data_IF_350114201717
#
_entry.id   IF_350114201717
#
_cell.length_a   1.000
_cell.length_b   1.000
_cell.length_c   1.000
_cell.angle_alpha   90.00
_cell.angle_beta   90.00
_cell.angle_gamma   90.00
#
_symmetry.space_group_name_H-M   'P 1'
#
loop_
_entity.id
_entity.type
_entity.pdbx_description
1 polymer ?
#
# COMPACT_ATOMS: atom_id res chain seq x y z
N UNK A 1 1.40 -21.72 10.72
CA UNK A 1 2.67 -21.05 10.29
C UNK A 1 3.77 -20.29 11.35
N UNK A 2 4.46 -21.12 11.41
CA UNK A 2 5.23 -21.21 12.96
C UNK A 2 5.52 -19.19 12.88
N UNK A 3 6.59 -18.90 11.46
CA UNK A 3 6.97 -17.73 12.00
C UNK A 3 5.90 -16.64 11.66
N UNK A 4 4.42 -16.98 11.05
CA UNK A 4 3.46 -16.03 10.63
C UNK A 4 3.00 -15.86 12.46
N UNK A 5 3.07 -16.87 13.44
CA UNK A 5 2.83 -16.47 14.98
C UNK A 5 3.66 -15.75 16.06
N UNK A 6 5.18 -16.10 14.91
CA UNK A 6 5.98 -15.65 15.83
C UNK A 6 5.85 -13.65 16.07
N UNK A 7 5.66 -13.52 14.18
CA UNK A 7 5.49 -12.20 13.99
C UNK A 7 4.14 -11.74 14.85
N UNK A 8 3.26 -12.05 15.43
CA UNK A 8 1.66 -11.61 15.47
C UNK A 8 2.61 -11.88 17.17
N UNK A 9 3.27 -12.48 17.71
CA UNK A 9 3.72 -12.68 19.39
C UNK A 9 4.79 -11.73 19.67
N UNK A 10 5.72 -10.85 18.61
CA UNK A 10 6.14 -9.83 19.02
C UNK A 10 8.19 -9.76 18.59
N UNK A 11 7.99 -12.26 18.36
CA UNK A 11 8.99 -12.30 18.02
C UNK A 11 9.97 -12.44 16.98
N UNK A 12 9.56 -10.94 16.46
CA UNK A 12 9.42 -10.69 15.01
C UNK A 12 11.40 -10.64 14.38
N UNK A 13 12.07 -10.57 15.44
CA UNK A 13 13.83 -10.47 15.76
C UNK A 13 14.12 -12.20 14.99
N UNK A 14 13.72 -13.04 16.25
CA UNK A 14 13.64 -14.40 16.23
C UNK A 14 13.45 -14.91 15.01
N UNK A 15 12.24 -14.52 14.53
CA UNK A 15 11.70 -15.09 12.85
C UNK A 15 12.67 -14.55 11.90
N UNK A 16 13.12 -13.35 11.76
CA UNK A 16 14.12 -12.71 10.86
C UNK A 16 15.28 -14.06 10.84
N UNK A 17 15.87 -14.53 12.06
CA UNK A 17 16.89 -15.18 11.85
C UNK A 17 16.87 -16.22 11.50
N UNK A 18 15.80 -17.09 11.61
CA UNK A 18 15.29 -18.06 11.28
C UNK A 18 14.99 -18.28 10.17
N UNK A 19 14.20 -17.21 9.69
CA UNK A 19 14.11 -17.20 7.81
C UNK A 19 15.43 -16.75 7.04
N UNK A 20 16.13 -15.84 7.49
CA UNK A 20 17.19 -15.81 6.88
C UNK A 20 18.16 -17.10 6.92
N UNK A 21 18.24 -17.93 7.93
CA UNK A 21 18.56 -18.96 7.86
C UNK A 21 18.23 -20.40 6.79
N UNK A 22 16.48 -20.20 6.68
CA UNK A 22 16.13 -20.96 5.56
C UNK A 22 16.17 -20.60 4.58
N UNK A 23 16.39 -19.09 3.80
CA UNK A 23 16.98 -18.44 2.90
C UNK A 23 18.07 -18.73 2.45
N UNK A 24 19.63 -18.74 3.30
CA UNK A 24 20.45 -19.26 3.20
C UNK A 24 20.79 -20.53 2.78
N UNK A 25 19.73 -21.78 3.44
CA UNK A 25 19.80 -23.02 2.98
C UNK A 25 18.98 -23.37 2.09
N UNK A 26 18.31 -22.52 1.62
CA UNK A 26 17.80 -22.72 0.20
C UNK A 26 18.33 -22.70 -1.18
N UNK A 27 18.46 -23.66 -1.99
CA UNK A 27 19.03 -23.65 -3.18
C UNK A 27 17.77 -22.84 -4.29
N UNK A 28 16.53 -22.80 -3.43
CA UNK A 28 15.37 -21.75 -4.77
C UNK A 28 15.28 -20.57 -4.13
N UNK A 29 15.43 -19.91 -4.77
CA UNK A 29 15.45 -18.34 -4.81
C UNK A 29 13.41 -18.35 -4.73
N UNK A 30 13.09 -18.29 -3.06
CA UNK A 30 11.88 -18.06 -3.16
C UNK A 30 11.30 -17.22 -3.27
N UNK A 31 10.55 -16.31 -3.85
CA UNK A 31 9.70 -15.13 -3.88
C UNK A 31 8.58 -14.93 -2.37
N UNK A 32 8.18 -16.38 -2.26
CA UNK A 32 7.58 -16.18 -0.69
C UNK A 32 8.45 -16.00 0.77
N UNK A 33 9.37 -16.42 0.76
CA UNK A 33 10.33 -16.08 1.80
C UNK A 33 10.87 -14.62 1.62
N UNK A 34 11.41 -14.37 0.39
CA UNK A 34 11.32 -13.11 0.63
C UNK A 34 10.87 -11.68 0.90
N UNK A 35 9.19 -12.14 0.37
CA UNK A 35 7.92 -11.50 0.55
C UNK A 35 7.74 -11.75 2.34
N UNK A 36 7.80 -12.60 2.76
CA UNK A 36 7.56 -13.01 4.22
C UNK A 36 9.09 -12.09 4.95
N UNK A 37 10.28 -12.06 4.68
CA UNK A 37 11.19 -11.51 5.38
C UNK A 37 10.80 -9.91 5.46
N UNK A 38 10.66 -9.21 3.95
CA UNK A 38 9.99 -7.97 3.91
C UNK A 38 8.61 -7.27 5.02
N UNK A 39 7.92 -8.12 5.07
CA UNK A 39 6.54 -7.94 5.73
C UNK A 39 7.39 -8.36 7.15
N UNK A 40 8.47 -8.98 8.11
CA UNK A 40 8.91 -8.54 9.05
C UNK A 40 9.87 -8.17 9.47
N UNK A 41 10.23 -6.98 8.38
CA UNK A 41 11.21 -5.93 8.38
C UNK A 41 10.18 -4.81 8.54
N UNK A 42 9.38 -4.86 8.07
CA UNK A 42 7.81 -3.63 8.09
C UNK A 42 7.72 -3.96 9.85
N UNK A 43 7.52 -4.49 10.18
CA UNK A 43 6.72 -4.77 11.84
C UNK A 43 7.91 -4.51 12.35
N UNK A 44 9.11 -4.41 12.29
CA UNK A 44 10.62 -4.05 12.74
C UNK A 44 10.72 -2.81 12.41
N UNK A 45 9.70 -1.47 11.79
CA UNK A 45 10.14 -0.87 11.49
C UNK A 45 11.34 -0.18 10.80
N UNK A 46 12.31 -1.24 9.79
CA UNK A 46 12.81 -1.49 9.11
C UNK A 46 12.64 -1.30 7.50
N UNK A 47 11.61 0.18 7.19
CA UNK A 47 10.95 0.33 5.78
C UNK A 47 11.83 0.48 4.95
N UNK A 48 12.79 0.57 5.03
CA UNK A 48 13.99 0.96 3.77
C UNK A 48 14.11 -0.44 3.47
N UNK A 49 14.92 -1.33 4.16
CA UNK A 49 15.02 -2.56 3.92
C UNK A 49 13.76 -3.56 3.18
N UNK A 50 12.45 -3.27 3.56
CA UNK A 50 11.40 -3.96 3.14
C UNK A 50 11.73 -3.55 1.91
N UNK A 51 11.19 -1.49 1.79
CA UNK A 51 11.19 -1.28 0.49
C UNK A 51 12.12 -1.81 -0.90
N UNK A 52 13.18 -2.01 -0.08
CA UNK A 52 14.22 -2.70 -1.18
C UNK A 52 13.85 -3.76 -1.33
N UNK A 53 13.62 -5.19 -1.11
CA UNK A 53 12.86 -6.48 -1.05
C UNK A 53 11.66 -6.14 -2.05
N UNK A 54 11.12 -5.49 -1.53
CA UNK A 54 9.48 -5.58 -2.44
C UNK A 54 9.59 -4.64 -3.66
N UNK A 55 10.70 -3.98 -3.94
CA UNK A 55 11.53 -3.24 -5.35
C UNK A 55 11.78 -4.74 -6.15
N UNK A 56 12.68 -5.09 -5.47
CA UNK A 56 13.08 -6.97 -6.25
C UNK A 56 12.34 -7.18 -6.53
N UNK A 57 11.55 -7.70 -5.79
CA UNK A 57 10.32 -8.69 -6.08
C UNK A 57 9.37 -8.58 -7.17
N UNK A 58 9.07 -7.13 -7.03
CA UNK A 58 8.46 -6.61 -8.25
C UNK A 58 8.88 -6.71 -9.65
N UNK A 59 10.46 -6.54 -10.00
CA UNK A 59 11.19 -6.46 -11.01
C UNK A 59 11.94 -7.76 -11.19
N UNK A 60 11.77 -8.98 -10.32
CA UNK A 60 11.96 -10.14 -10.88
C UNK A 60 10.52 -11.15 -10.82
N UNK A 61 9.54 -10.72 -10.45
CA UNK A 61 8.64 -11.57 -10.20
C UNK A 61 7.19 -10.60 -10.87
N UNK A 62 7.38 -9.50 -11.84
CA UNK A 62 6.02 -8.66 -12.25
C UNK A 62 5.04 -9.44 -11.84
N UNK A 63 4.74 -10.39 -12.55
CA UNK A 63 3.11 -10.44 -12.61
C UNK A 63 2.66 -10.93 -11.15
N UNK A 64 2.97 -10.76 -10.00
CA UNK A 64 2.92 -11.14 -8.73
C UNK A 64 2.24 -9.71 -7.92
N UNK A 65 1.03 -9.78 -7.85
CA UNK A 65 -0.05 -8.70 -7.34
C UNK A 65 1.02 -8.10 -5.87
N UNK A 66 0.85 -9.09 -5.32
CA UNK A 66 1.19 -8.55 -3.31
C UNK A 66 2.52 -7.58 -3.26
N UNK A 67 3.53 -7.85 -3.64
CA UNK A 67 4.63 -6.89 -3.83
C UNK A 67 4.26 -5.43 -3.66
N UNK A 68 3.26 -5.29 -5.21
CA UNK A 68 2.93 -3.83 -5.68
C UNK A 68 1.52 -3.41 -4.15
N UNK A 69 1.11 -4.41 -3.92
CA UNK A 69 0.01 -3.72 -2.77
C UNK A 69 0.86 -2.98 -1.17
N UNK A 70 1.86 -4.18 -0.71
CA UNK A 70 2.77 -4.38 0.30
C UNK A 70 3.64 -3.09 0.22
N UNK A 71 4.13 -2.63 -0.88
CA UNK A 71 4.85 -1.46 -1.33
C UNK A 71 4.04 0.17 -1.08
N UNK A 72 2.94 -0.37 -1.86
CA UNK A 72 2.00 0.82 -1.88
C UNK A 72 1.83 1.41 -0.61
N UNK A 73 1.46 0.47 0.28
CA UNK A 73 1.37 0.55 1.58
C UNK A 73 2.08 1.27 2.21
N UNK A 74 3.51 1.06 2.41
CA UNK A 74 4.33 1.87 2.75
C UNK A 74 4.43 2.97 2.52
N UNK A 75 4.40 2.78 1.32
CA UNK A 75 4.39 5.03 0.69
C UNK A 75 2.98 5.50 0.90
N UNK A 76 2.06 5.08 1.02
CA UNK A 76 1.01 5.69 1.63
C UNK A 76 1.02 6.02 3.15
N UNK A 77 1.90 5.22 3.93
CA UNK A 77 2.24 5.50 5.57
C UNK A 77 2.84 6.20 5.23
N UNK A 78 4.01 6.92 4.20
CA UNK A 78 4.98 7.96 4.20
C UNK A 78 3.89 9.17 3.78
N UNK A 79 2.93 9.10 3.53
CA UNK A 79 2.27 9.73 2.68
C UNK A 79 2.38 9.94 0.87
N UNK A 80 3.25 9.65 1.19
CA UNK A 80 3.32 9.35 -0.87
C UNK A 80 2.41 8.93 -1.66
N UNK A 81 1.13 9.50 -1.57
CA UNK A 81 0.07 8.80 -2.06
C UNK A 81 0.23 8.81 -3.60
N UNK A 82 0.65 9.80 -4.57
CA UNK A 82 1.03 9.31 -6.03
C UNK A 82 1.81 8.09 -6.66
N UNK A 83 2.97 8.25 -5.77
CA UNK A 83 3.77 6.51 -5.90
C UNK A 83 2.78 5.39 -5.55
N UNK A 84 2.20 5.06 -3.97
CA UNK A 84 1.23 4.36 -3.68
C UNK A 84 0.15 4.36 -4.83
N UNK A 85 -0.31 5.22 -5.76
CA UNK A 85 -1.62 5.11 -6.50
C UNK A 85 -1.40 4.31 -7.84
N UNK A 86 -0.34 4.84 -8.35
CA UNK A 86 0.56 4.19 -9.34
C UNK A 86 1.34 2.70 -9.15
N UNK A 87 1.49 2.14 -7.86
CA UNK A 87 2.04 0.87 -7.80
C UNK A 87 0.60 0.03 -7.92
N UNK A 88 -0.56 0.55 -7.34
CA UNK A 88 -1.42 -0.57 -7.43
C UNK A 88 -2.01 -0.11 -8.50
N UNK A 89 -2.13 0.52 -9.42
CA UNK A 89 -2.35 0.26 -10.61
C UNK A 89 -1.74 -0.41 -11.65
N UNK A 90 -0.38 -0.51 -10.89
CA UNK A 90 0.26 -1.49 -11.46
C UNK A 90 -0.01 -3.28 -11.30
N UNK A 91 0.01 -2.71 -9.99
CA UNK A 91 -0.26 -4.41 -9.53
C UNK A 91 -1.45 -4.94 -10.12
N UNK A 92 -2.84 -3.97 -10.32
CA UNK A 92 -4.05 -4.17 -10.90
C UNK A 92 -3.92 -4.69 -12.46
N UNK A 93 -2.93 -4.35 -12.94
CA UNK A 93 -2.61 -4.79 -14.41
C UNK A 93 -1.93 -6.02 -14.71
N UNK A 94 -1.38 -6.34 -13.57
CA UNK A 94 -1.31 -7.99 -13.51
C UNK A 94 -2.06 -8.77 -13.07
N UNK A 95 -3.26 -8.19 -12.48
CA UNK A 95 -4.10 -9.15 -11.71
C UNK A 95 -5.11 -8.20 -11.76
N UNK A 96 -5.99 -7.88 -12.62
CA UNK A 96 -7.70 -7.23 -12.32
C UNK A 96 -8.58 -7.35 -11.42
N UNK A 97 -8.53 -8.44 -10.64
CA UNK A 97 -9.13 -9.50 -10.05
C UNK A 97 -9.13 -9.35 -8.21
N UNK A 98 -7.32 -8.73 -8.31
CA UNK A 98 -7.20 -8.66 -7.10
C UNK A 98 -7.61 -7.47 -6.19
N UNK A 99 -8.48 -8.12 -5.38
CA UNK A 99 -9.53 -7.60 -4.40
C UNK A 99 -8.75 -6.18 -3.91
N UNK A 100 -8.01 -6.42 -2.95
CA UNK A 100 -7.23 -5.56 -2.68
C UNK A 100 -6.71 -4.72 -2.84
N UNK A 101 -6.13 -4.92 -4.04
CA UNK A 101 -4.99 -3.72 -4.79
C UNK A 101 -6.54 -2.59 -4.76
N UNK A 102 -7.65 -3.08 -5.25
CA UNK A 102 -8.80 -2.41 -5.67
C UNK A 102 -9.56 -1.33 -4.31
N UNK A 103 -9.53 -2.21 -3.30
CA UNK A 103 -10.05 -1.31 -2.49
C UNK A 103 -8.96 -0.22 -1.57
N UNK A 104 -7.66 -0.78 -1.73
CA UNK A 104 -6.77 0.12 -1.43
C UNK A 104 -6.39 1.17 -2.09
N UNK A 105 -6.45 1.10 -3.84
CA UNK A 105 -6.53 2.50 -4.68
C UNK A 105 -7.51 3.42 -4.12
N UNK A 106 -8.78 2.73 -4.07
CA UNK A 106 -10.18 3.51 -3.77
C UNK A 106 -9.92 4.55 -2.42
N UNK A 107 -9.43 3.57 -1.31
CA UNK A 107 -8.98 4.69 -0.28
C UNK A 107 -7.92 5.30 -0.78
N UNK A 108 -6.52 5.56 -1.85
CA UNK A 108 -5.72 6.13 -1.70
C UNK A 108 -6.76 7.52 -2.84
N UNK A 109 -7.46 7.43 -3.67
CA UNK A 109 -8.31 8.37 -4.40
C UNK A 109 -9.26 8.96 -3.44
N UNK A 110 -9.44 8.42 -2.13
CA UNK A 110 -10.44 9.27 -1.50
C UNK A 110 -9.30 9.95 -0.55
N UNK A 111 -8.78 9.62 0.23
CA UNK A 111 -7.68 10.49 0.66
C UNK A 111 -7.29 11.67 0.23
N UNK A 112 -6.68 11.68 -1.28
CA UNK A 112 -6.23 12.48 -2.49
C UNK A 112 -6.96 13.53 -3.06
N UNK A 113 -8.73 12.84 -2.84
CA UNK A 113 -9.65 13.85 -2.68
C UNK A 113 -9.93 14.64 -1.41
N UNK A 114 -9.63 14.13 -0.54
CA UNK A 114 -10.04 14.80 0.93
C UNK A 114 -9.12 15.50 1.24
N UNK A 115 -7.77 15.55 0.86
CA UNK A 115 -6.49 16.49 1.28
C UNK A 115 -6.84 17.55 -0.26
N UNK A 116 -6.97 17.33 -1.29
CA UNK A 116 -7.00 18.65 -2.18
C UNK A 116 -8.37 19.23 -1.91
N UNK A 117 -9.57 18.81 -1.72
CA UNK A 117 -10.49 19.12 -0.98
C UNK A 117 -10.18 20.38 0.25
N UNK A 118 -9.76 19.71 1.12
CA UNK A 118 -9.34 20.40 2.29
C UNK A 118 -8.24 21.47 1.94
N UNK A 119 -7.43 21.62 1.18
CA UNK A 119 -6.33 22.33 0.52
C UNK A 119 -7.29 23.48 -0.37
N UNK A 120 -8.16 23.52 -1.18
CA UNK A 120 -9.05 24.35 -1.52
C UNK A 120 -9.73 25.02 -0.47
N UNK A 121 -10.35 24.76 0.56
CA UNK A 121 -10.79 25.21 1.77
C UNK A 121 -10.36 25.87 2.63
N UNK A 122 -8.90 25.32 2.65
CA UNK A 122 -8.10 25.81 3.63
C UNK A 122 -7.93 27.38 3.46
N UNK A 123 -7.83 28.49 4.35
CA UNK A 123 -7.93 29.97 4.63
C UNK A 123 -6.85 30.90 4.09
N UNK A 124 -6.93 30.81 3.06
CA UNK A 124 -6.01 32.05 2.38
C UNK A 124 -6.46 33.47 2.85
N UNK A 125 -7.79 32.81 2.70
CA UNK A 125 -8.71 34.28 3.38
C UNK A 125 -10.02 33.51 4.12
N UNK A 126 -10.08 34.16 5.32
CA UNK A 126 -11.68 33.87 5.72
C UNK A 126 -13.22 34.04 5.67
N UNK A 127 -13.12 34.88 4.42
CA UNK A 127 -14.51 34.72 3.11
C UNK A 127 -14.53 34.01 2.42
N UNK A 128 -13.12 33.09 1.70
CA UNK A 128 -13.73 31.54 1.03
C UNK A 128 -14.36 30.60 1.69
N UNK A 129 -14.32 30.66 3.25
CA UNK A 129 -14.81 29.28 4.00
C UNK A 129 -16.42 29.36 3.98
N UNK A 130 -17.18 30.65 3.24
CA UNK A 130 -18.54 30.49 2.94
C UNK A 130 -18.71 29.55 1.74
N UNK A 131 -19.38 28.85 2.54
CA UNK A 131 -19.91 27.62 1.93
C UNK A 131 -19.22 27.66 -0.03
N UNK A 132 -19.12 26.10 -0.53
CA UNK A 132 -19.58 25.60 -0.92
C UNK A 132 -20.86 24.95 -0.46
N UNK A 133 -22.20 25.42 -0.73
CA UNK A 133 -23.99 24.92 -0.25
C UNK A 133 -23.65 23.52 -0.59
N UNK A 134 -23.69 22.26 0.35
CA UNK A 134 -24.17 20.55 0.31
C UNK A 134 -25.22 20.89 -0.87
N UNK A 135 -25.83 21.86 -0.67
CA UNK A 135 -27.26 21.78 -1.51
C UNK A 135 -26.98 20.94 -3.12
N UNK A 136 -25.91 21.67 -3.55
CA UNK A 136 -25.76 21.31 -4.94
C UNK A 136 -25.27 19.99 -5.52
N UNK A 137 -25.40 19.41 -4.00
CA UNK A 137 -25.16 17.61 -4.09
C UNK A 137 -26.60 17.24 -5.10
N UNK A 138 -27.89 17.44 -4.56
CA UNK A 138 -29.59 17.23 -4.75
C UNK A 138 -29.42 17.42 -5.96
N UNK A 139 -28.22 18.08 -7.02
CA UNK A 139 -29.31 18.60 -8.32
C UNK A 139 -28.11 17.73 -9.51
N UNK A 140 -27.33 16.61 -8.99
CA UNK A 140 -27.41 15.53 -9.68
C UNK A 140 -28.49 14.98 -10.98
N UNK A 141 -28.33 15.17 -12.16
CA UNK A 141 -28.93 15.03 -12.67
C UNK A 141 -29.38 13.26 -12.87
N UNK A 142 -30.52 12.71 -12.57
CA UNK A 142 -31.16 11.10 -12.54
C UNK A 142 -30.49 10.63 -14.17
N UNK A 143 -29.55 10.28 -14.39
CA UNK A 143 -29.46 9.74 -15.81
C UNK A 143 -30.75 9.31 -15.84
N UNK A 144 -31.50 9.99 -17.46
CA UNK A 144 -32.86 9.08 -17.90
C UNK A 144 -31.85 8.24 -18.96
N UNK A 145 -32.94 6.87 -18.64
CA UNK A 145 -32.11 5.95 -19.54
C UNK A 145 -32.41 6.48 -20.58
#
# INVERSE_FOLDING_TARGET
DAIGSMIENGEAVTALGLLDQEIASSTSDSAALLFLRARILVTMGDFEKAEHIYRELITRYPARPEPYNNLAHLYSAQGKLDQAASLLRAGLYTDPSYRALFDNLTRIYAEQAARSLSAALAPQDAESRKALPLGTLSEIPTLSD
#
